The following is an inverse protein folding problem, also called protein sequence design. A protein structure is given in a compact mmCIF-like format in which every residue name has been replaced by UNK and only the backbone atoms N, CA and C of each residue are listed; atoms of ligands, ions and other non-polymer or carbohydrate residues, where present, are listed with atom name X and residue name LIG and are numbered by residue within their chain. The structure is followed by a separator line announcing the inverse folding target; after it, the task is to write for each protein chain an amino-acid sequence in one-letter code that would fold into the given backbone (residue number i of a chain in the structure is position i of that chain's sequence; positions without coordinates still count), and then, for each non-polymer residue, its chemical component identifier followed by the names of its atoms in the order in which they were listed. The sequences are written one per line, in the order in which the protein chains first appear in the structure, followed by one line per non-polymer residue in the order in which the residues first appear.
data_IF_323942860584
#
_entry.id   IF_323942860584
#
_cell.length_a   1.000
_cell.length_b   1.000
_cell.length_c   1.000
_cell.angle_alpha   90.00
_cell.angle_beta   90.00
_cell.angle_gamma   90.00
#
_symmetry.space_group_name_H-M   'P 1'
#
loop_
_entity.id
_entity.type
_entity.pdbx_description
1 polymer ?
#
# COMPACT_ATOMS: atom_id res chain seq x y z
N UNK A 1 -2.55 -9.89 -6.02
CA UNK A 1 -1.60 -9.31 -6.05
C UNK A 1 -0.33 -9.12 -4.96
N UNK A 2 0.37 -9.10 -4.54
CA UNK A 2 1.30 -8.69 -3.47
C UNK A 2 2.47 -7.41 -3.59
N UNK A 3 2.29 -6.77 -2.49
CA UNK A 3 3.80 -6.09 -2.61
C UNK A 3 5.38 -6.27 -1.95
N UNK A 4 5.67 -5.96 -2.95
CA UNK A 4 7.17 -6.68 -2.76
C UNK A 4 8.36 -5.78 -2.10
N UNK A 5 8.81 -5.73 -1.41
CA UNK A 5 9.85 -4.77 -0.60
C UNK A 5 11.52 -5.07 -2.14
N UNK A 6 11.87 -4.29 -2.47
CA UNK A 6 13.02 -4.73 -3.78
C UNK A 6 13.98 -3.79 -3.06
N UNK A 7 15.43 -4.34 -3.09
CA UNK A 7 16.58 -4.23 -1.86
C UNK A 7 17.36 -3.31 -2.87
N UNK A 8 17.26 -3.83 -4.39
CA UNK A 8 17.69 -3.42 -5.28
C UNK A 8 17.43 -1.72 -6.60
N UNK A 9 16.07 -1.89 -6.16
CA UNK A 9 15.11 -0.67 -6.27
C UNK A 9 15.31 0.48 -5.34
N UNK A 10 15.14 1.70 -5.81
CA UNK A 10 14.72 3.02 -5.52
C UNK A 10 13.79 3.16 -4.61
N UNK A 11 12.85 2.53 -5.36
CA UNK A 11 11.25 1.82 -4.72
C UNK A 11 11.36 1.40 -3.46
N UNK A 12 10.98 1.77 -2.39
CA UNK A 12 10.75 0.88 -0.78
C UNK A 12 9.66 -0.30 -1.31
N UNK A 13 8.91 -0.11 -2.25
CA UNK A 13 7.62 -1.22 -2.50
C UNK A 13 7.01 -1.04 -3.71
N UNK A 14 7.42 -2.44 -4.21
CA UNK A 14 6.41 -2.49 -5.52
C UNK A 14 5.69 -3.52 -5.76
N UNK A 15 4.42 -2.84 -6.42
CA UNK A 15 3.80 -4.14 -6.55
C UNK A 15 3.63 -5.19 -7.83
N UNK A 16 3.95 -6.65 -7.40
CA UNK A 16 4.06 -7.94 -7.98
C UNK A 16 2.49 -8.77 -8.16
N UNK A 17 2.81 -9.62 -9.40
CA UNK A 17 2.16 -10.43 -9.27
C UNK A 17 2.92 -11.53 -9.08
N UNK A 18 1.97 -12.77 -8.86
CA UNK A 18 2.80 -13.75 -8.41
C UNK A 18 2.50 -15.11 -9.15
N UNK A 19 3.97 -15.61 -9.83
CA UNK A 19 3.88 -16.56 -11.29
C UNK A 19 4.13 -17.77 -10.88
N UNK A 20 4.56 -18.22 -9.46
CA UNK A 20 5.08 -19.08 -9.01
C UNK A 20 4.67 -19.57 -7.17
N UNK A 21 4.37 -20.14 -7.02
CA UNK A 21 4.36 -20.58 -5.36
C UNK A 21 5.27 -22.05 -4.91
N UNK A 22 6.17 -22.46 -4.25
CA UNK A 22 6.67 -22.72 -3.30
C UNK A 22 7.02 -22.79 -2.17
N UNK A 23 7.17 -24.09 -1.16
CA UNK A 23 7.15 -24.32 -0.15
C UNK A 23 8.27 -23.55 0.38
N UNK A 24 9.68 -22.96 -0.11
CA UNK A 24 10.51 -22.34 0.62
C UNK A 24 10.57 -21.16 -0.66
N UNK A 25 9.95 -20.84 -1.20
CA UNK A 25 10.12 -19.38 -2.62
C UNK A 25 8.99 -19.40 -3.11
N UNK A 26 8.95 -17.73 -3.30
CA UNK A 26 7.64 -17.18 -4.18
C UNK A 26 8.53 -16.67 -5.40
N UNK A 27 8.27 -16.60 -6.44
CA UNK A 27 7.98 -16.08 -7.65
C UNK A 27 7.34 -14.92 -7.73
N UNK A 28 7.66 -13.80 -8.20
CA UNK A 28 7.53 -12.60 -8.18
C UNK A 28 7.52 -11.88 -9.42
N UNK A 29 7.04 -11.20 -10.38
CA UNK A 29 7.05 -10.20 -11.52
C UNK A 29 6.47 -8.70 -11.16
N UNK A 30 7.08 -7.68 -10.98
CA UNK A 30 6.64 -6.77 -10.91
C UNK A 30 5.94 -6.04 -11.74
N UNK A 31 4.56 -5.64 -11.29
CA UNK A 31 3.93 -4.28 -12.28
C UNK A 31 4.53 -2.94 -13.00
N UNK A 32 5.33 -2.80 -12.05
CA UNK A 32 5.66 -1.47 -12.03
C UNK A 32 6.63 -0.96 -13.20
N UNK A 33 6.57 0.17 -14.25
CA UNK A 33 6.98 0.07 -15.63
C UNK A 33 8.93 -0.17 -15.29
N UNK A 34 9.35 0.09 -13.98
CA UNK A 34 11.08 -0.56 -14.16
C UNK A 34 11.43 -1.51 -13.46
N UNK A 35 10.35 -2.41 -13.36
CA UNK A 35 10.49 -3.20 -12.67
C UNK A 35 9.70 -4.82 -13.34
N UNK A 36 9.42 -4.92 -14.57
CA UNK A 36 8.86 -5.90 -15.11
C UNK A 36 9.73 -7.47 -15.44
N UNK A 37 10.83 -7.59 -14.39
CA UNK A 37 11.50 -8.31 -14.13
C UNK A 37 10.92 -9.53 -13.33
N UNK A 38 10.96 -10.69 -13.24
CA UNK A 38 10.84 -11.84 -12.43
C UNK A 38 11.74 -12.25 -11.70
N UNK A 39 11.41 -12.05 -9.88
CA UNK A 39 12.48 -12.55 -9.16
C UNK A 39 12.18 -13.31 -7.65
N UNK A 40 12.99 -13.84 -7.04
CA UNK A 40 12.34 -14.46 -5.87
C UNK A 40 12.72 -14.17 -4.80
N UNK A 41 11.81 -14.58 -3.95
CA UNK A 41 12.09 -14.24 -2.37
C UNK A 41 11.50 -15.66 -1.47
N UNK A 42 12.94 -15.75 -0.67
CA UNK A 42 12.17 -16.57 0.44
C UNK A 42 11.65 -17.05 1.69
N UNK A 43 10.94 -18.20 1.57
CA UNK A 43 10.06 -18.25 2.80
C UNK A 43 10.94 -18.16 4.29
N UNK A 44 10.28 -16.92 5.12
CA UNK A 44 10.50 -16.97 6.38
C UNK A 44 10.11 -18.35 7.25
N UNK A 45 10.71 -18.75 8.40
CA UNK A 45 10.84 -20.07 8.93
C UNK A 45 10.01 -19.79 10.08
N UNK A 46 8.74 -19.83 10.24
CA UNK A 46 7.83 -19.25 11.95
C UNK A 46 8.50 -20.48 12.65
N UNK A 47 9.11 -20.00 13.25
CA UNK A 47 9.24 -21.04 14.91
C UNK A 47 8.13 -21.24 15.46
N UNK A 48 6.97 -21.32 15.30
CA UNK A 48 5.95 -21.16 16.18
C UNK A 48 4.91 -22.62 15.91
N UNK A 49 4.89 -23.41 16.45
CA UNK A 49 4.01 -25.10 15.76
C UNK A 49 2.48 -24.45 16.55
N UNK A 50 1.56 -24.68 16.07
CA UNK A 50 0.34 -24.67 16.00
C UNK A 50 -1.03 -23.73 16.05
N UNK A 51 -0.79 -23.52 14.32
CA UNK A 51 -2.15 -22.69 13.63
C UNK A 51 -1.63 -22.57 12.00
N UNK A 52 -2.98 -22.74 11.30
CA UNK A 52 -3.06 -22.73 9.72
C UNK A 52 -1.44 -21.45 9.25
N UNK A 53 -0.17 -22.18 9.31
CA UNK A 53 1.07 -21.70 9.00
C UNK A 53 0.88 -20.91 7.47
N UNK A 54 0.44 -19.82 7.39
CA UNK A 54 0.17 -18.82 6.11
C UNK A 54 1.99 -18.92 5.76
N UNK A 55 2.11 -18.69 4.91
CA UNK A 55 3.25 -19.28 4.01
C UNK A 55 3.86 -17.89 3.72
N UNK A 56 4.48 -17.46 5.04
CA UNK A 56 5.38 -15.99 4.81
C UNK A 56 6.44 -15.75 4.03
N UNK A 57 6.71 -15.10 3.35
CA UNK A 57 7.92 -14.60 2.52
C UNK A 57 8.42 -13.46 2.43
N UNK A 58 9.66 -13.20 2.82
CA UNK A 58 10.46 -12.41 3.15
C UNK A 58 10.57 -11.08 2.02
N UNK A 59 9.83 -10.14 3.28
CA UNK A 59 9.49 -8.96 2.56
C UNK A 59 8.60 -9.05 1.15
N UNK A 60 7.64 -9.73 1.26
CA UNK A 60 6.03 -10.22 0.72
C UNK A 60 4.81 -9.88 1.92
N UNK A 61 4.27 -8.82 1.14
CA UNK A 61 2.95 -8.42 1.75
C UNK A 61 1.88 -8.49 0.60
N UNK A 62 0.72 -8.92 1.20
CA UNK A 62 -1.08 -9.15 0.09
C UNK A 62 -1.15 -7.33 -0.32
N UNK A 63 -1.84 -7.41 -1.39
CA UNK A 63 -2.10 -6.24 -1.91
C UNK A 63 -3.55 -5.91 -1.47
N UNK A 64 -3.73 -5.04 -1.07
CA UNK A 64 -5.17 -4.45 -1.09
C UNK A 64 -5.99 -4.11 -2.74
N UNK A 65 -7.00 -5.21 -3.03
CA UNK A 65 -7.76 -4.61 -4.04
C UNK A 65 -7.57 -3.31 -4.20
N UNK A 66 -7.96 -3.05 -5.35
CA UNK A 66 -7.83 -1.68 -6.07
C UNK A 66 -9.58 -1.00 -5.76
N UNK A 67 -9.60 0.15 -4.96
CA UNK A 67 -11.19 0.32 -4.81
C UNK A 67 -11.66 1.08 -6.29
N UNK A 68 -12.54 1.07 -6.83
CA UNK A 68 -13.12 1.38 -8.21
C UNK A 68 -13.55 3.00 -8.04
N UNK A 69 -13.84 3.71 -8.96
CA UNK A 69 -13.84 4.99 -8.87
C UNK A 69 -14.95 5.43 -8.45
N UNK A 70 -16.46 4.30 -7.98
CA UNK A 70 -17.41 4.88 -7.23
C UNK A 70 -17.35 5.02 -6.00
N UNK A 71 -16.13 3.71 -5.48
CA UNK A 71 -16.19 3.66 -4.08
C UNK A 71 -15.15 4.64 -3.73
N UNK A 72 -13.98 5.46 -4.34
CA UNK A 72 -13.18 6.14 -3.96
C UNK A 72 -14.02 7.82 -4.03
N UNK A 73 -15.32 7.76 -5.00
CA UNK A 73 -16.11 8.99 -4.91
C UNK A 73 -16.85 9.17 -3.61
N UNK A 74 -17.69 7.55 -2.91
CA UNK A 74 -17.79 7.75 -1.44
C UNK A 74 -17.09 7.79 -0.78
N UNK A 75 -16.28 7.86 -0.52
CA UNK A 75 -14.39 8.24 -0.37
C UNK A 75 -14.38 7.44 0.81
N UNK A 76 -14.20 6.04 0.32
CA UNK A 76 -14.02 5.11 1.28
C UNK A 76 -12.30 4.95 1.11
N UNK A 77 -11.82 5.95 0.68
CA UNK A 77 -10.30 5.58 0.88
C UNK A 77 -9.77 7.01 1.70
N UNK A 78 -10.70 7.50 2.12
CA UNK A 78 -10.56 8.84 3.39
C UNK A 78 -9.97 8.51 4.61
N UNK A 79 -10.29 7.17 5.21
CA UNK A 79 -9.94 6.49 6.14
C UNK A 79 -9.19 4.84 6.06
N UNK A 80 -8.00 5.02 6.26
CA UNK A 80 -7.20 3.60 5.83
C UNK A 80 -7.42 2.96 7.14
N UNK A 81 -7.91 2.88 8.39
CA UNK A 81 -8.27 1.42 8.97
C UNK A 81 -9.74 0.83 7.98
N UNK A 82 -9.97 1.26 6.81
CA UNK A 82 -11.39 0.19 6.11
C UNK A 82 -10.65 -0.48 5.54
N UNK A 83 -9.59 -0.35 5.19
CA UNK A 83 -8.41 -1.38 4.45
C UNK A 83 -8.04 -3.06 4.99
N UNK A 84 -8.57 -3.81 4.25
CA UNK A 84 -8.33 -5.35 4.66
C UNK A 84 -7.25 -5.53 5.23
N UNK A 85 -6.00 -5.25 4.29
CA UNK A 85 -4.99 -4.74 5.04
C UNK A 85 -3.87 -4.25 5.31
N UNK A 86 -3.86 -3.36 6.44
CA UNK A 86 -2.87 -2.56 6.91
C UNK A 86 -1.38 -2.45 7.23
N UNK A 87 -1.00 -2.82 6.54
CA UNK A 87 0.58 -2.62 6.42
C UNK A 87 1.29 -1.61 5.56
N UNK A 88 2.88 -1.87 6.18
CA UNK A 88 3.57 -0.41 5.50
C UNK A 88 3.40 -0.11 3.78
N UNK A 89 3.19 -1.26 3.07
CA UNK A 89 3.16 -1.01 1.67
C UNK A 89 2.22 0.11 1.37
N UNK A 90 0.69 -1.01 1.89
CA UNK A 90 -0.86 -0.61 1.80
C UNK A 90 -1.13 1.43 2.32
N UNK A 91 -0.09 1.53 3.31
CA UNK A 91 0.01 2.97 3.58
C UNK A 91 0.29 3.24 3.21
N UNK A 92 1.93 3.40 2.92
CA UNK A 92 2.64 4.43 1.67
C UNK A 92 2.06 4.28 0.48
N UNK A 93 1.29 3.18 -0.18
CA UNK A 93 0.15 3.33 -1.05
C UNK A 93 -0.51 4.25 -1.55
N UNK A 94 -1.44 4.22 -0.34
CA UNK A 94 -2.89 5.11 -0.18
C UNK A 94 -2.47 6.32 -0.01
N UNK A 95 -1.30 6.83 0.86
CA UNK A 95 -0.80 8.59 1.07
C UNK A 95 -0.38 8.81 -0.15
N UNK A 96 -0.08 7.65 -1.04
CA UNK A 96 1.03 8.14 -2.20
C UNK A 96 -0.12 8.80 -3.32
N UNK A 97 -0.98 7.82 -3.41
CA UNK A 97 -2.16 8.28 -4.58
C UNK A 97 -2.80 9.47 -4.00
N UNK A 98 -3.43 9.41 -2.66
CA UNK A 98 -3.98 10.72 -2.57
C UNK A 98 -2.84 11.87 -2.60
N UNK A 99 -2.02 12.13 -2.11
CA UNK A 99 -0.68 13.46 -2.25
C UNK A 99 -1.07 13.52 -3.88
N UNK A 100 -1.01 12.94 -4.94
CA UNK A 100 -0.67 13.25 -5.95
C UNK A 100 -1.84 13.36 -6.55
N UNK A 101 -3.03 13.21 -6.16
CA UNK A 101 -4.60 14.06 -6.28
C UNK A 101 -4.55 15.00 -5.37
N UNK A 102 -3.52 15.73 -4.38
CA UNK A 102 -4.14 16.86 -3.77
C UNK A 102 -4.59 16.98 -2.37
N UNK A 103 -5.01 15.02 -2.00
CA UNK A 103 -5.36 15.39 -0.99
C UNK A 103 -4.32 15.02 0.21
N UNK A 104 -3.92 16.05 1.08
CA UNK A 104 -3.02 15.82 1.85
C UNK A 104 -3.04 15.31 3.48
N UNK A 105 -5.05 15.31 3.82
CA UNK A 105 -5.35 14.73 5.09
C UNK A 105 -5.83 13.56 4.63
N UNK A 106 -5.18 12.58 5.70
CA UNK A 106 -6.08 11.10 5.54
C UNK A 106 -6.11 10.44 7.10
N UNK A 107 -7.47 10.44 7.12
CA UNK A 107 -7.64 9.44 8.46
C UNK A 107 -7.00 7.95 8.68
N UNK A 108 -6.63 7.63 9.79
CA UNK A 108 -6.60 5.97 10.02
C UNK A 108 -6.80 6.32 11.48
N UNK A 109 -8.19 5.89 11.59
CA UNK A 109 -9.22 5.81 12.80
C UNK A 109 -8.84 7.42 13.65
N UNK A 110 -8.54 7.29 14.91
CA UNK A 110 -8.60 8.38 15.68
C UNK A 110 -7.50 9.30 15.41
N UNK A 111 -6.42 8.98 14.43
CA UNK A 111 -5.21 9.76 14.25
C UNK A 111 -5.50 10.16 12.47
N UNK A 112 -4.85 11.27 12.46
CA UNK A 112 -5.46 12.29 11.13
C UNK A 112 -3.62 12.20 10.67
N UNK A 113 -3.26 11.79 9.44
CA UNK A 113 -1.84 12.25 9.03
C UNK A 113 -1.78 13.42 7.58
N UNK A 114 -1.08 14.23 8.10
CA UNK A 114 -1.08 15.53 6.99
C UNK A 114 0.24 15.44 6.79
N UNK A 115 0.07 14.71 5.01
CA UNK A 115 1.37 15.01 4.36
C UNK A 115 1.57 16.68 3.94
N UNK A 116 2.98 16.99 4.02
CA UNK A 116 3.56 18.68 3.41
C UNK A 116 3.27 18.38 2.14
N UNK A 117 2.79 19.30 1.33
CA UNK A 117 2.47 18.97 -0.29
C UNK A 117 3.66 20.42 -0.63
N UNK A 118 4.09 21.53 0.13
CA UNK A 118 5.19 22.23 -0.37
C UNK A 118 5.08 23.22 -1.55
N UNK A 119 3.44 23.28 -1.58
CA UNK A 119 2.79 24.17 -2.53
C UNK A 119 1.41 24.62 -1.54
N UNK A 120 0.82 25.96 -2.07
CA UNK A 120 0.12 26.23 -1.58
C UNK A 120 -1.43 25.67 -2.08
N UNK A 121 -1.99 24.65 -1.26
CA UNK A 121 -3.51 24.26 -2.13
C UNK A 121 -4.76 25.37 -1.68
N UNK A 122 -5.72 25.24 -2.41
CA UNK A 122 -6.70 26.59 -1.82
C UNK A 122 -7.67 26.19 -0.89
N UNK A 123 -6.60 25.09 0.24
CA UNK A 123 -7.60 24.27 1.21
C UNK A 123 -8.20 24.88 2.50
N UNK A 124 -7.16 26.26 2.78
CA UNK A 124 -7.82 27.36 4.03
C UNK A 124 -8.37 28.57 3.38
N UNK A 125 -9.20 28.58 2.31
CA UNK A 125 -10.17 30.22 1.97
C UNK A 125 -10.88 29.74 2.81
N UNK A 126 -11.95 31.20 3.54
CA UNK A 126 -13.03 31.71 4.27
C UNK A 126 -14.35 30.42 3.83
N UNK A 127 -14.29 30.37 2.15
CA UNK A 127 -15.33 29.23 1.95
C UNK A 127 -15.51 27.91 2.73
N UNK A 128 -13.99 27.60 2.75
CA UNK A 128 -13.54 26.18 3.22
C UNK A 128 -14.03 26.03 4.75
N UNK A 129 -13.38 27.54 5.24
CA UNK A 129 -13.52 27.20 6.58
C UNK A 129 -15.53 27.15 7.40
N UNK A 130 -16.13 28.21 6.40
CA UNK A 130 -17.26 27.81 6.78
C UNK A 130 -18.63 26.86 6.24
N UNK A 131 -17.99 25.74 5.45
CA UNK A 131 -18.00 24.19 5.70
C UNK A 131 -17.07 23.47 6.39
N UNK A 132 -16.52 23.46 7.01
CA UNK A 132 -15.93 22.59 7.82
C UNK A 132 -16.62 22.64 9.45
#
# INVERSE_FOLDING_TARGET
QVWCSDAESDDAWVLAEVLSRSEDEIKVRGLTEGHKHAFSRNRLKSSSSGELEELKYEGVELANANLSAAEKAEGRDNDLITLPHLHEPALLHAIGERFESGKIYTWTGPVLIAVNPFERLPLYTKEILENY
#
